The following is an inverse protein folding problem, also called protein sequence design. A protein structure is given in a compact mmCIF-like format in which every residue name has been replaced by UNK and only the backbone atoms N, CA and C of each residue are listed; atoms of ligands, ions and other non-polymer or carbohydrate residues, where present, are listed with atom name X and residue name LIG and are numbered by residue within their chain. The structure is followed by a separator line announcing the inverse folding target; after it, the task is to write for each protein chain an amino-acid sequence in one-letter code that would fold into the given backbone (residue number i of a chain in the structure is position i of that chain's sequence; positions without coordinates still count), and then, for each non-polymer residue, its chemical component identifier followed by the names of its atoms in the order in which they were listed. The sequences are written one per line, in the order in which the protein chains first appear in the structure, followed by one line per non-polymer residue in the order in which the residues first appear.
data_IF_900507971895
#
_entry.id   IF_900507971895
#
_cell.length_a   1.000
_cell.length_b   1.000
_cell.length_c   1.000
_cell.angle_alpha   90.00
_cell.angle_beta   90.00
_cell.angle_gamma   90.00
#
_symmetry.space_group_name_H-M   'P 1'
#
loop_
_entity.id
_entity.type
_entity.pdbx_description
1 polymer ?
#
# COMPACT_ATOMS: atom_id res chain seq x y z
N UNK A 1 27.17 11.36 -2.58
CA UNK A 1 25.64 10.65 -2.67
C UNK A 1 24.16 11.94 -3.22
N UNK A 2 24.33 12.53 -2.00
CA UNK A 2 23.46 13.80 -2.33
C UNK A 2 23.30 14.29 -3.75
N UNK A 3 24.96 14.79 -4.49
CA UNK A 3 24.92 14.80 -5.48
C UNK A 3 23.81 14.20 -6.49
N UNK A 4 24.40 12.80 -6.75
CA UNK A 4 23.79 11.77 -7.71
C UNK A 4 22.48 12.09 -7.20
N UNK A 5 21.74 11.70 -6.11
CA UNK A 5 19.97 12.01 -6.07
C UNK A 5 19.50 13.04 -6.50
N UNK A 6 20.10 13.97 -6.54
CA UNK A 6 19.82 15.62 -7.44
C UNK A 6 19.45 15.53 -8.79
N UNK A 7 20.91 14.88 -9.18
CA UNK A 7 20.90 14.69 -10.92
C UNK A 7 19.79 13.64 -11.49
N UNK A 8 19.72 12.66 -10.41
CA UNK A 8 18.19 11.36 -11.18
C UNK A 8 17.13 12.28 -10.74
N UNK A 9 17.25 12.74 -9.70
CA UNK A 9 15.77 13.55 -9.83
C UNK A 9 15.17 14.48 -10.66
N UNK A 10 16.30 15.32 -11.16
CA UNK A 10 16.61 15.97 -12.77
C UNK A 10 16.40 15.02 -13.77
N UNK A 11 16.66 14.00 -14.08
CA UNK A 11 16.88 12.95 -15.20
C UNK A 11 15.57 12.45 -15.09
N UNK A 12 14.91 12.52 -14.28
CA UNK A 12 13.47 11.39 -13.62
C UNK A 12 12.50 12.66 -14.33
N UNK A 13 12.35 13.64 -13.87
CA UNK A 13 11.58 14.96 -14.34
C UNK A 13 11.53 15.31 -15.69
N UNK A 14 13.20 15.00 -16.71
CA UNK A 14 12.87 15.49 -18.09
C UNK A 14 12.43 13.82 -18.50
N UNK A 15 11.87 12.72 -18.12
CA UNK A 15 11.59 12.20 -19.00
C UNK A 15 9.46 12.15 -19.19
N UNK A 16 9.34 13.37 -18.54
CA UNK A 16 7.80 13.22 -18.60
C UNK A 16 7.13 12.68 -17.55
N UNK A 17 5.70 13.00 -17.90
CA UNK A 17 4.85 11.69 -16.61
C UNK A 17 4.49 10.35 -17.75
N UNK A 18 4.90 9.35 -16.80
CA UNK A 18 4.89 7.67 -16.94
C UNK A 18 2.93 7.48 -17.12
N UNK A 19 2.39 6.90 -17.92
CA UNK A 19 1.36 6.25 -17.99
C UNK A 19 1.00 5.23 -17.11
N UNK A 20 1.82 4.79 -16.06
CA UNK A 20 1.78 3.35 -14.92
C UNK A 20 0.54 3.37 -14.55
N UNK A 21 -0.38 2.17 -14.34
CA UNK A 21 -1.62 2.37 -13.76
C UNK A 21 -1.33 1.19 -12.49
N UNK A 22 -0.53 0.39 -12.22
CA UNK A 22 0.05 -0.32 -11.49
C UNK A 22 1.77 -0.22 -11.96
N UNK A 23 2.46 -0.40 -10.44
CA UNK A 23 3.82 -0.49 -10.43
C UNK A 23 3.94 -1.30 -8.64
N UNK A 24 4.81 -2.45 -8.91
CA UNK A 24 5.34 -3.47 -7.99
C UNK A 24 7.21 -2.97 -7.93
N UNK A 25 6.79 -2.24 -6.59
CA UNK A 25 8.26 -1.96 -6.40
C UNK A 25 8.77 -2.77 -4.82
N UNK A 26 9.90 -3.20 -5.69
CA UNK A 26 10.98 -3.64 -5.28
C UNK A 26 11.84 -3.17 -4.49
N UNK A 27 12.17 -3.12 -3.09
CA UNK A 27 13.18 -2.15 -2.32
C UNK A 27 14.64 -3.06 -1.92
N UNK A 28 15.50 -2.49 -3.05
CA UNK A 28 16.72 -2.34 -2.69
C UNK A 28 17.45 -1.51 -2.32
N UNK A 29 18.03 -1.45 -0.80
CA UNK A 29 18.58 -0.53 -0.10
C UNK A 29 19.10 0.48 -1.18
N UNK A 30 19.48 0.18 -2.25
CA UNK A 30 20.26 1.10 -3.57
C UNK A 30 19.52 1.73 -4.56
N UNK A 31 18.32 0.62 -4.30
CA UNK A 31 17.52 1.24 -5.61
C UNK A 31 16.47 2.02 -5.22
N UNK A 32 16.24 2.43 -3.94
CA UNK A 32 15.26 3.26 -2.99
C UNK A 32 15.60 4.91 -3.50
N UNK A 33 16.34 5.32 -4.35
CA UNK A 33 16.38 6.72 -4.32
C UNK A 33 15.90 6.89 -5.99
N UNK A 34 14.96 5.96 -6.52
CA UNK A 34 14.48 5.90 -7.61
C UNK A 34 12.98 5.87 -7.78
N UNK A 35 12.32 5.31 -6.45
CA UNK A 35 11.28 5.19 -5.92
C UNK A 35 10.04 6.35 -6.14
N UNK A 36 10.42 6.92 -5.46
CA UNK A 36 9.97 8.07 -5.07
C UNK A 36 9.70 9.63 -6.39
N UNK A 37 10.52 9.88 -6.55
CA UNK A 37 11.07 10.40 -8.34
C UNK A 37 10.10 9.13 -9.25
N UNK A 38 9.67 8.51 -9.54
CA UNK A 38 8.93 7.18 -10.45
C UNK A 38 7.16 7.69 -10.12
N UNK A 39 7.59 7.45 -8.80
CA UNK A 39 6.35 7.62 -7.71
C UNK A 39 5.53 9.12 -8.88
N UNK A 40 5.86 9.87 -8.50
CA UNK A 40 6.07 11.24 -8.77
C UNK A 40 5.32 11.72 -10.17
N UNK A 41 6.03 11.14 -11.12
CA UNK A 41 6.09 11.22 -12.54
C UNK A 41 4.69 9.67 -12.73
N UNK A 42 4.16 9.37 -12.12
CA UNK A 42 3.38 8.35 -12.30
C UNK A 42 1.78 8.90 -11.89
N UNK A 43 1.25 10.19 -12.74
CA UNK A 43 -0.01 10.63 -12.05
C UNK A 43 -1.07 9.76 -12.20
N UNK A 44 -1.09 8.51 -13.02
CA UNK A 44 -2.59 7.85 -13.14
C UNK A 44 -2.32 6.03 -12.32
N UNK A 45 -1.01 6.36 -11.36
CA UNK A 45 -0.66 5.42 -10.54
C UNK A 45 -2.06 4.82 -9.58
N UNK A 46 -2.83 3.52 -9.68
CA UNK A 46 -3.67 3.14 -8.71
C UNK A 46 -3.42 2.46 -8.21
N UNK A 47 -2.48 1.56 -8.34
CA UNK A 47 -1.66 0.26 -7.66
C UNK A 47 -0.58 0.14 -7.47
N UNK A 48 -0.48 -0.14 -6.01
CA UNK A 48 1.10 -0.28 -5.88
C UNK A 48 1.68 -1.04 -4.82
N UNK A 49 2.00 -1.80 -5.22
CA UNK A 49 2.85 -3.30 -4.29
C UNK A 49 4.26 -2.88 -4.03
N UNK A 50 4.74 -3.09 -2.86
CA UNK A 50 5.70 -2.86 -2.22
C UNK A 50 6.05 -3.74 -1.37
N UNK A 51 7.31 -4.43 -1.84
CA UNK A 51 8.28 -5.62 -1.22
C UNK A 51 9.01 -5.01 -0.63
N UNK A 52 9.45 -4.91 0.83
CA UNK A 52 10.43 -4.30 1.84
C UNK A 52 11.28 -5.37 2.61
N UNK A 53 12.22 -5.48 2.70
CA UNK A 53 13.27 -6.10 3.29
C UNK A 53 13.74 -5.31 4.14
N UNK A 54 14.04 -4.11 4.34
CA UNK A 54 14.52 -2.80 5.50
C UNK A 54 14.23 -1.51 5.18
N UNK A 55 13.04 -1.35 4.79
CA UNK A 55 12.55 0.48 4.72
C UNK A 55 12.65 1.18 5.74
N UNK A 56 12.85 2.27 5.76
CA UNK A 56 12.84 3.27 6.59
C UNK A 56 11.25 3.89 6.79
N UNK A 57 10.62 3.53 8.01
CA UNK A 57 8.99 4.55 8.05
C UNK A 57 8.49 5.69 7.17
N UNK A 58 9.57 6.16 7.25
CA UNK A 58 9.68 7.87 6.72
C UNK A 58 9.31 7.63 4.89
N UNK A 59 10.47 7.08 4.83
CA UNK A 59 10.71 6.73 3.45
C UNK A 59 9.15 6.04 2.82
N UNK A 60 8.46 4.87 3.27
CA UNK A 60 7.44 4.65 3.05
C UNK A 60 6.25 5.52 2.83
N UNK A 61 5.94 6.36 4.13
CA UNK A 61 4.90 7.93 3.99
C UNK A 61 5.55 8.20 2.96
N UNK A 62 6.89 9.05 2.54
CA UNK A 62 7.32 9.39 1.33
C UNK A 62 6.38 9.04 -0.14
N UNK A 63 6.79 7.53 0.01
CA UNK A 63 5.97 6.91 -1.47
C UNK A 63 4.73 7.10 -1.33
N UNK A 64 4.17 7.10 -0.45
CA UNK A 64 2.61 6.93 -0.17
C UNK A 64 2.20 7.95 -0.20
N UNK A 65 2.87 9.18 0.04
CA UNK A 65 2.70 10.54 -0.23
C UNK A 65 2.97 10.90 -1.40
N UNK A 66 3.35 10.40 -2.63
CA UNK A 66 3.64 10.72 -3.44
C UNK A 66 2.33 10.52 -4.72
N UNK A 67 1.54 9.51 -4.43
CA UNK A 67 0.52 8.58 -4.63
C UNK A 67 -1.24 9.30 -4.64
N UNK A 68 -1.46 10.25 -5.38
CA UNK A 68 -2.71 10.42 -4.48
C UNK A 68 -3.86 10.39 -4.92
N UNK A 69 -3.85 9.16 -6.41
CA UNK A 69 -4.67 8.69 -6.91
C UNK A 69 -4.29 7.43 -6.41
N UNK A 70 -4.13 6.58 -5.44
CA UNK A 70 -3.99 4.96 -5.34
C UNK A 70 -5.42 5.13 -4.74
N UNK A 71 -5.52 3.52 -5.16
CA UNK A 71 -7.01 3.01 -4.88
C UNK A 71 -6.18 1.57 -4.15
N UNK A 72 -5.19 1.42 -4.88
CA UNK A 72 -4.39 -0.18 -4.18
C UNK A 72 -3.37 -0.30 -3.57
N UNK A 73 -3.06 -1.03 -2.93
CA UNK A 73 -1.91 -0.96 -2.09
C UNK A 73 -1.41 -2.35 -1.55
N UNK A 74 -0.12 -2.72 -2.15
CA UNK A 74 -0.15 -4.29 -1.38
C UNK A 74 1.05 -4.03 -0.77
N UNK A 75 0.78 -4.71 0.73
CA UNK A 75 2.32 -4.65 1.35
C UNK A 75 2.39 -5.77 2.11
N UNK A 76 1.83 -6.98 1.68
CA UNK A 76 1.90 -8.19 2.05
C UNK A 76 3.65 -8.75 1.99
N UNK A 77 4.52 -8.17 1.38
CA UNK A 77 5.93 -7.98 1.74
C UNK A 77 6.97 -7.30 2.69
N UNK A 78 5.99 -6.74 2.89
CA UNK A 78 6.76 -5.42 3.69
C UNK A 78 7.39 -5.95 5.36
N UNK A 79 8.51 -5.95 5.66
CA UNK A 79 9.20 -5.86 7.14
C UNK A 79 8.97 -4.92 8.18
N UNK A 80 8.38 -3.25 7.44
CA UNK A 80 8.69 -2.53 8.92
C UNK A 80 7.39 -2.40 9.61
N UNK A 81 7.62 -2.11 10.82
CA UNK A 81 6.54 -1.14 11.67
C UNK A 81 6.50 0.04 11.10
N UNK A 82 5.28 0.20 10.43
CA UNK A 82 4.69 1.81 10.29
C UNK A 82 3.16 1.52 10.37
N UNK A 83 2.78 2.38 11.30
CA UNK A 83 1.42 2.76 11.94
C UNK A 83 0.22 2.75 10.55
N UNK A 84 0.50 0.98 10.17
CA UNK A 84 -0.61 0.87 9.29
C UNK A 84 -2.29 1.88 9.50
N UNK A 85 -2.93 2.33 10.85
CA UNK A 85 -3.61 3.54 10.78
C UNK A 85 -3.31 4.61 10.15
N UNK A 86 -2.51 5.20 10.08
CA UNK A 86 -2.05 6.83 9.54
C UNK A 86 -1.72 6.43 8.14
N UNK A 87 -1.71 5.33 7.25
CA UNK A 87 -1.60 5.29 5.78
C UNK A 87 -3.27 4.88 5.68
N UNK A 88 -3.86 4.03 6.44
CA UNK A 88 -5.14 4.01 5.79
C UNK A 88 -5.91 5.67 5.71
N UNK A 89 -5.50 6.50 6.94
CA UNK A 89 -6.56 7.25 7.12
C UNK A 89 -6.18 8.48 6.08
N UNK A 90 -4.84 8.29 5.37
CA UNK A 90 -4.42 8.93 4.21
C UNK A 90 -4.89 8.68 2.78
N UNK A 91 -5.51 7.48 2.41
CA UNK A 91 -6.45 7.68 1.20
C UNK A 91 -7.55 7.08 1.47
N UNK A 92 -8.36 7.93 1.18
CA UNK A 92 -10.11 7.61 1.68
C UNK A 92 -10.92 7.04 0.96
N UNK A 93 -9.91 6.16 0.37
CA UNK A 93 -10.94 5.53 -1.30
C UNK A 93 -10.06 4.13 -1.92
N UNK A 94 -9.81 3.43 -0.93
CA UNK A 94 -8.58 1.96 -1.40
C UNK A 94 -10.02 1.36 -1.53
N UNK A 95 -9.79 0.46 -2.81
CA UNK A 95 -10.63 -0.85 -3.23
C UNK A 95 -9.56 -2.30 -3.08
N UNK A 96 -7.95 -1.57 -2.89
CA UNK A 96 -7.43 -3.12 -2.87
C UNK A 96 -6.52 -2.24 -1.45
N UNK A 97 -6.50 -3.50 -0.67
CA UNK A 97 -5.67 -3.47 0.75
C UNK A 97 -5.11 -4.82 0.98
N UNK A 98 -3.56 -5.15 1.04
CA UNK A 98 -2.89 -5.97 1.76
C UNK A 98 -2.56 -5.46 2.98
N UNK A 99 -2.90 -5.80 3.92
CA UNK A 99 -2.12 -5.55 5.43
C UNK A 99 -0.97 -6.48 5.24
N UNK A 100 0.36 -6.15 6.05
CA UNK A 100 1.61 -6.80 6.58
C UNK A 100 1.34 -7.48 7.94
N UNK A 101 2.22 -8.03 7.46
CA UNK A 101 1.65 -9.37 8.85
C UNK A 101 2.07 -8.82 10.36
N UNK A 102 3.34 -7.50 10.25
CA UNK A 102 3.64 -7.19 11.37
C UNK A 102 2.81 -6.05 11.75
N UNK A 103 1.79 -5.53 10.87
CA UNK A 103 0.24 -4.83 11.80
C UNK A 103 -0.31 -5.44 11.85
N UNK A 104 -0.95 -6.86 12.34
CA UNK A 104 -1.96 -7.77 12.66
C UNK A 104 -2.37 -7.10 14.23
N UNK A 105 -1.24 -6.69 15.25
CA UNK A 105 -1.09 -6.02 16.56
C UNK A 105 -2.29 -5.00 16.26
N UNK A 106 -2.40 -3.77 15.07
CA UNK A 106 -2.99 -2.87 15.22
C UNK A 106 -4.10 -3.20 13.99
N UNK A 107 -4.70 -4.61 13.68
CA UNK A 107 -5.94 -4.44 12.76
C UNK A 107 -7.34 -4.30 13.16
N UNK A 108 -7.35 -4.15 14.33
CA UNK A 108 -8.78 -3.62 14.76
C UNK A 108 -8.77 -1.63 14.50
N UNK A 109 -7.85 -1.23 14.36
CA UNK A 109 -7.64 0.18 14.14
C UNK A 109 -7.78 0.03 13.31
N UNK A 110 -7.01 -0.33 12.33
CA UNK A 110 -6.80 -0.65 10.96
C UNK A 110 -8.52 -0.44 10.11
N UNK A 111 -9.22 -1.45 10.78
CA UNK A 111 -10.30 -2.06 10.15
C UNK A 111 -11.49 -0.99 10.63
N UNK A 112 -11.37 -0.10 11.93
CA UNK A 112 -12.06 0.88 11.98
C UNK A 112 -11.68 1.94 10.82
N UNK A 113 -10.15 2.30 10.82
CA UNK A 113 -9.55 3.30 9.86
C UNK A 113 -10.43 3.54 7.96
N UNK A 114 -10.25 1.64 7.78
CA UNK A 114 -11.09 0.95 6.69
C UNK A 114 -12.59 1.16 6.53
N UNK A 115 -13.27 1.55 7.70
CA UNK A 115 -14.26 1.67 7.54
C UNK A 115 -14.99 2.49 7.73
N UNK A 116 -14.17 4.01 8.07
CA UNK A 116 -14.19 5.53 7.79
C UNK A 116 -14.20 5.75 6.39
N UNK A 117 -13.03 5.51 6.06
CA UNK A 117 -12.42 5.78 4.83
C UNK A 117 -13.33 5.09 3.39
N UNK A 118 -13.35 4.16 3.52
CA UNK A 118 -13.21 3.33 2.29
C UNK A 118 -14.56 2.11 2.27
N UNK A 119 -15.44 2.25 2.94
CA UNK A 119 -16.76 1.14 3.28
C UNK A 119 -16.88 1.06 2.42
N UNK A 120 -17.74 1.65 0.84
CA UNK A 120 -18.43 1.58 -0.13
C UNK A 120 -17.66 1.51 -1.17
N UNK A 121 -16.08 1.58 -1.07
CA UNK A 121 -15.42 1.19 -2.14
C UNK A 121 -13.97 0.11 -2.17
N UNK A 122 -13.87 -0.63 -0.74
CA UNK A 122 -13.10 -2.11 -0.55
C UNK A 122 -13.46 -3.38 -1.21
N UNK A 123 -13.09 -3.25 -2.18
CA UNK A 123 -13.43 -5.11 -3.14
C UNK A 123 -12.41 -6.07 -2.48
N UNK A 124 -10.48 -5.51 -2.09
CA UNK A 124 -9.84 -6.48 -1.85
C UNK A 124 -9.08 -6.86 -0.52
N UNK A 125 -9.47 -7.38 0.56
CA UNK A 125 -9.00 -7.51 1.52
C UNK A 125 -7.67 -8.33 1.75
N UNK A 126 -6.55 -8.22 1.70
CA UNK A 126 -5.36 -8.90 2.02
C UNK A 126 -4.97 -8.88 3.64
N UNK A 127 -5.10 -10.27 4.30
CA UNK A 127 -5.18 -10.35 5.76
C UNK A 127 -4.09 -11.53 5.65
N UNK A 128 -3.42 -11.18 6.78
CA UNK A 128 -2.55 -12.70 7.33
C UNK A 128 -2.74 -14.00 7.92
N UNK A 129 -2.39 -15.21 7.42
CA UNK A 129 -3.26 -16.55 7.41
C UNK A 129 -3.26 -16.54 9.05
N UNK A 130 -2.62 -15.67 9.49
CA UNK A 130 -2.68 -15.96 11.51
C UNK A 130 -4.07 -15.22 11.92
N UNK A 131 -4.71 -14.55 11.15
CA UNK A 131 -5.68 -13.72 11.44
C UNK A 131 -6.60 -14.09 12.66
N UNK A 132 -7.63 -13.83 13.66
CA UNK A 132 -8.26 -14.82 13.68
C UNK A 132 -9.35 -14.44 13.30
N UNK A 133 -10.55 -15.75 13.40
CA UNK A 133 -11.78 -15.53 12.34
C UNK A 133 -12.74 -14.84 12.78
N UNK A 134 -12.50 -13.90 13.68
CA UNK A 134 -13.48 -13.06 13.71
C UNK A 134 -13.42 -11.83 13.25
N UNK A 135 -12.05 -11.57 12.94
CA UNK A 135 -11.67 -10.21 11.81
C UNK A 135 -11.96 -10.66 10.30
N UNK A 136 -12.09 -12.35 9.80
CA UNK A 136 -12.61 -12.28 9.02
C UNK A 136 -13.87 -11.72 8.75
N UNK A 137 -14.75 -12.31 9.77
CA UNK A 137 -16.33 -12.23 9.80
C UNK A 137 -16.71 -10.57 9.55
N UNK A 138 -16.06 -9.92 10.43
CA UNK A 138 -15.82 -8.70 10.44
C UNK A 138 -15.80 -8.10 9.60
N UNK A 139 -14.76 -8.25 8.57
CA UNK A 139 -14.16 -7.74 7.42
C UNK A 139 -15.57 -8.33 6.38
N UNK A 140 -16.54 -9.44 6.21
CA UNK A 140 -17.38 -9.81 5.10
C UNK A 140 -18.90 -9.07 5.70
N UNK A 141 -18.86 -8.74 6.89
CA UNK A 141 -19.96 -8.43 7.33
C UNK A 141 -19.90 -6.52 7.44
N UNK A 142 -18.84 -5.94 7.44
CA UNK A 142 -18.61 -4.64 7.28
C UNK A 142 -18.63 -3.93 5.89
N UNK A 143 -18.17 -4.84 5.10
CA UNK A 143 -17.50 -3.96 3.43
C UNK A 143 -18.66 -4.54 2.64
N UNK A 144 -19.73 -3.89 2.03
CA UNK A 144 -20.78 -4.57 1.34
C UNK A 144 -20.55 -4.64 -0.46
N UNK A 145 -18.96 -4.32 -1.06
CA UNK A 145 -18.48 -4.32 -2.10
C UNK A 145 -17.05 -5.45 -2.00
N UNK A 146 -17.31 -5.66 -0.84
CA UNK A 146 -15.80 -6.96 -0.78
C UNK A 146 -16.17 -8.17 -1.57
N UNK A 147 -15.24 -8.06 -2.50
CA UNK A 147 -15.61 -9.26 -3.67
C UNK A 147 -14.37 -10.52 -2.99
N UNK A 148 -12.73 -10.36 -2.57
CA UNK A 148 -11.56 -11.58 -2.10
C UNK A 148 -11.40 -11.06 -1.27
N UNK A 149 -10.92 -12.27 -0.36
CA UNK A 149 -10.59 -12.02 0.74
C UNK A 149 -8.87 -12.94 0.66
N UNK A 150 -7.89 -11.96 0.90
CA UNK A 150 -6.33 -13.02 0.74
C UNK A 150 -5.71 -13.04 1.90
N UNK A 151 -5.40 -14.51 2.16
CA UNK A 151 -4.37 -14.51 3.01
C UNK A 151 -3.28 -15.45 2.30
N UNK A 152 -2.44 -14.50 2.02
CA UNK A 152 -1.05 -14.79 1.51
C UNK A 152 -1.49 -15.59 -0.03
N UNK A 153 -1.26 -17.03 -0.06
CA UNK A 153 -1.57 -17.65 -1.25
C UNK A 153 -2.71 -18.17 -1.37
N UNK A 154 -3.96 -18.46 -0.29
CA UNK A 154 -4.96 -18.64 -0.45
C UNK A 154 -6.32 -17.26 -0.91
N UNK A 155 -6.93 -17.32 -1.71
CA UNK A 155 -8.23 -16.46 -1.70
C UNK A 155 -9.67 -17.04 -1.78
N UNK A 156 -9.99 -16.29 -0.83
CA UNK A 156 -11.94 -16.56 -1.18
C UNK A 156 -12.37 -15.32 -1.77
N UNK A 157 -13.64 -16.16 -2.45
CA UNK A 157 -14.06 -15.45 -3.39
C UNK A 157 -15.91 -15.21 -2.65
N UNK A 158 -16.51 -13.97 -2.47
CA UNK A 158 -17.31 -14.13 -1.77
C UNK A 158 -18.51 -13.76 -3.13
#
# INVERSE_FOLDING_TARGET
MRVLKKRLETLMDQLGPFAFRKLDLLYFPKCCMFNIPLLRNCPRLQDVGITFLNMDKNEARDILAACSTLRGLDLRAARFEISAPSIVERFSQFQMLHIPSVCMSNLDQIMESLTSSSLQMLEVLGLHPSVPTKHMILAWTTFPNLKEIHFTRVRMYL
#
